data_IF_863815244876
#
_entry.id   IF_863815244876
#
_cell.length_a   1.000
_cell.length_b   1.000
_cell.length_c   1.000
_cell.angle_alpha   90.00
_cell.angle_beta   90.00
_cell.angle_gamma   90.00
#
_symmetry.space_group_name_H-M   'P 1'
#
loop_
_entity.id
_entity.type
_entity.pdbx_description
1 polymer ?
#
# COMPACT_ATOMS: atom_id res chain seq x y z
N UNK A 1 -31.40 -3.08 6.41
CA UNK A 1 -30.79 -4.56 7.26
C UNK A 1 -29.53 -4.09 7.75
N UNK A 2 -29.14 -3.75 9.04
CA UNK A 2 -27.68 -3.36 9.45
C UNK A 2 -27.36 -4.44 10.93
N UNK A 3 -28.48 -5.28 11.27
CA UNK A 3 -28.11 -6.58 11.85
C UNK A 3 -26.82 -7.21 11.78
N UNK A 4 -27.01 -7.74 10.77
CA UNK A 4 -26.19 -9.02 10.02
C UNK A 4 -24.72 -8.87 9.61
N UNK A 5 -24.38 -7.59 9.33
CA UNK A 5 -22.87 -7.08 9.36
C UNK A 5 -22.01 -7.43 10.37
N UNK A 6 -22.60 -6.88 11.80
CA UNK A 6 -21.59 -7.29 12.87
C UNK A 6 -21.67 -8.51 13.11
N UNK A 7 -22.38 -8.93 12.55
CA UNK A 7 -22.46 -10.35 13.78
C UNK A 7 -21.56 -10.91 12.90
N UNK A 8 -21.47 -11.72 11.61
CA UNK A 8 -19.88 -12.09 10.88
C UNK A 8 -18.83 -11.54 11.12
N UNK A 9 -18.53 -10.02 11.54
CA UNK A 9 -17.35 -9.86 11.60
C UNK A 9 -16.58 -10.19 13.06
N UNK A 10 -17.61 -10.43 13.72
CA UNK A 10 -17.71 -11.14 15.50
C UNK A 10 -16.94 -12.38 15.25
N UNK A 11 -17.67 -12.85 14.19
CA UNK A 11 -17.18 -14.43 14.14
C UNK A 11 -15.20 -14.54 13.56
N UNK A 12 -14.92 -13.36 13.54
CA UNK A 12 -13.47 -13.80 13.20
C UNK A 12 -12.72 -13.26 14.14
N UNK A 13 -13.35 -12.62 15.51
CA UNK A 13 -12.42 -12.23 16.15
C UNK A 13 -11.21 -12.87 16.91
N UNK A 14 -10.13 -12.66 17.64
CA UNK A 14 -9.89 -13.99 17.67
C UNK A 14 -8.39 -13.16 19.17
N UNK A 15 -9.36 -12.83 19.88
CA UNK A 15 -8.48 -11.93 21.06
C UNK A 15 -7.84 -11.70 21.44
N UNK A 16 -7.93 -13.41 21.95
CA UNK A 16 -6.52 -14.11 23.01
C UNK A 16 -5.29 -14.17 21.96
N UNK A 17 -5.63 -14.83 20.85
CA UNK A 17 -4.44 -15.50 20.07
C UNK A 17 -4.05 -14.37 19.24
N UNK A 18 -4.43 -13.65 18.81
CA UNK A 18 -4.23 -12.02 18.58
C UNK A 18 -3.28 -11.25 19.46
N UNK A 19 -3.85 -11.58 20.58
CA UNK A 19 -2.48 -11.08 22.15
C UNK A 19 -1.19 -12.24 21.56
N UNK A 20 -1.43 -13.12 21.86
CA UNK A 20 -0.24 -14.34 21.99
C UNK A 20 0.30 -14.15 20.85
N UNK A 21 -0.06 -13.94 19.71
CA UNK A 21 0.75 -13.38 18.66
C UNK A 21 1.53 -12.05 18.50
N UNK A 22 0.64 -11.09 18.94
CA UNK A 22 1.06 -9.68 19.23
C UNK A 22 1.97 -9.42 20.38
N UNK A 23 2.29 -10.88 21.51
CA UNK A 23 3.50 -10.93 22.74
C UNK A 23 4.87 -11.85 21.74
N UNK A 24 4.48 -12.57 20.99
CA UNK A 24 5.28 -13.72 20.23
C UNK A 24 6.61 -13.23 19.46
N UNK A 25 5.45 -11.66 18.54
CA UNK A 25 6.14 -10.67 18.03
C UNK A 25 7.11 -9.72 18.72
N UNK A 26 6.38 -9.41 20.05
CA UNK A 26 7.27 -8.48 20.88
C UNK A 26 8.52 -9.15 21.25
N UNK A 27 8.16 -10.27 21.90
CA UNK A 27 9.75 -11.47 22.69
C UNK A 27 10.73 -11.85 21.35
N UNK A 28 10.28 -11.59 19.78
CA UNK A 28 11.08 -12.53 18.94
C UNK A 28 11.97 -11.44 19.00
N UNK A 29 13.10 -11.92 18.82
CA UNK A 29 14.40 -11.20 19.00
C UNK A 29 15.58 -11.89 17.67
N UNK A 30 15.81 -11.20 16.51
CA UNK A 30 16.79 -11.57 15.38
C UNK A 30 17.90 -10.92 16.07
N UNK A 31 19.16 -11.91 16.10
CA UNK A 31 20.31 -11.86 16.42
C UNK A 31 21.18 -11.65 14.94
N UNK A 32 21.94 -10.13 14.86
CA UNK A 32 22.86 -9.79 14.03
C UNK A 32 24.03 -9.39 14.15
N UNK A 33 24.31 -9.77 13.58
CA UNK A 33 26.51 -9.82 13.79
C UNK A 33 25.84 -10.04 15.72
N UNK A 34 26.08 -8.84 16.68
CA UNK A 34 26.35 -8.48 17.77
C UNK A 34 24.99 -7.80 18.34
N UNK A 35 23.84 -7.45 17.16
CA UNK A 35 23.32 -6.52 17.92
C UNK A 35 21.79 -7.74 18.04
N UNK A 36 21.06 -7.48 19.07
CA UNK A 36 19.73 -7.98 19.03
C UNK A 36 18.16 -6.74 18.80
N UNK A 37 18.00 -7.15 17.55
CA UNK A 37 16.77 -6.53 16.89
C UNK A 37 15.81 -6.94 17.19
N UNK A 38 15.11 -6.46 17.44
CA UNK A 38 13.33 -6.40 17.99
C UNK A 38 12.76 -6.86 16.46
N UNK A 39 12.01 -8.41 16.19
CA UNK A 39 11.22 -8.36 15.23
C UNK A 39 10.96 -7.39 14.07
N UNK A 40 10.04 -6.54 15.00
CA UNK A 40 9.27 -5.50 14.28
C UNK A 40 10.27 -4.61 13.57
N UNK A 41 11.16 -4.22 13.87
CA UNK A 41 12.11 -3.36 13.78
C UNK A 41 13.21 -3.88 12.50
N UNK A 42 13.46 -5.60 11.96
CA UNK A 42 14.36 -5.72 11.14
C UNK A 42 13.78 -5.26 9.97
N UNK A 43 12.91 -5.14 9.42
CA UNK A 43 12.60 -4.91 7.78
C UNK A 43 13.26 -3.60 7.81
N UNK A 44 12.85 -2.53 8.75
CA UNK A 44 13.06 -0.98 8.76
C UNK A 44 14.51 -1.13 8.63
N UNK A 45 15.58 -1.98 9.30
CA UNK A 45 17.14 -2.05 9.44
C UNK A 45 17.35 -2.71 8.38
N UNK A 46 16.72 -4.05 7.99
CA UNK A 46 17.12 -4.36 6.21
C UNK A 46 16.93 -3.42 5.38
N UNK A 47 16.03 -2.48 5.22
CA UNK A 47 16.12 -1.36 4.48
C UNK A 47 17.48 0.01 4.32
N UNK A 48 17.77 -0.42 5.57
CA UNK A 48 18.78 0.55 5.86
C UNK A 48 20.13 -0.02 5.56
N UNK A 49 20.64 -0.88 5.40
CA UNK A 49 21.71 -1.75 4.82
C UNK A 49 21.84 -0.98 3.26
N UNK A 50 23.10 -1.04 2.63
CA UNK A 50 23.23 -0.56 1.48
C UNK A 50 24.12 -1.60 1.21
N UNK A 51 25.06 -2.67 1.60
CA UNK A 51 25.20 -3.68 1.15
C UNK A 51 23.94 -5.21 1.11
N UNK A 52 23.89 -5.33 -0.27
CA UNK A 52 23.40 -6.39 -0.76
C UNK A 52 23.50 -7.57 0.28
N UNK A 53 24.62 -7.81 0.21
CA UNK A 53 25.17 -9.49 0.75
C UNK A 53 24.22 -9.16 2.32
N UNK A 54 24.63 -8.28 3.24
CA UNK A 54 24.33 -7.25 4.48
C UNK A 54 23.11 -8.41 4.45
N UNK A 55 22.46 -6.95 3.50
CA UNK A 55 20.60 -7.20 3.59
C UNK A 55 20.13 -8.71 3.42
N UNK A 56 20.44 -9.73 2.26
CA UNK A 56 20.40 -11.13 2.11
C UNK A 56 20.26 -11.98 3.62
N UNK A 57 21.38 -11.66 4.04
CA UNK A 57 21.93 -12.38 5.16
C UNK A 57 20.92 -12.06 6.61
N UNK A 58 20.94 -10.82 6.66
CA UNK A 58 19.39 -10.23 7.27
C UNK A 58 18.17 -11.04 7.11
N UNK A 59 17.62 -10.59 6.11
CA UNK A 59 16.67 -11.19 5.87
C UNK A 59 16.35 -12.80 5.62
N UNK A 60 17.33 -13.40 5.54
CA UNK A 60 17.34 -14.79 5.79
C UNK A 60 17.04 -14.76 7.11
N UNK A 61 17.79 -14.14 8.73
CA UNK A 61 17.74 -14.57 9.29
C UNK A 61 16.14 -14.17 10.13
N UNK A 62 15.42 -12.77 9.32
CA UNK A 62 14.14 -12.74 9.54
C UNK A 62 13.15 -13.57 8.96
N UNK A 63 13.06 -14.16 8.06
CA UNK A 63 12.73 -15.63 7.68
C UNK A 63 12.63 -16.73 8.54
N UNK A 64 13.84 -16.60 9.36
CA UNK A 64 14.15 -17.93 10.20
C UNK A 64 12.94 -17.66 11.80
N UNK A 65 13.13 -16.24 11.54
CA UNK A 65 11.82 -15.60 12.77
C UNK A 65 10.40 -15.77 12.53
N UNK A 66 9.98 -15.59 11.09
CA UNK A 66 8.95 -15.64 10.93
C UNK A 66 8.37 -17.44 10.77
N UNK A 67 9.29 -18.13 10.51
CA UNK A 67 9.01 -19.61 10.64
C UNK A 67 9.04 -20.09 11.70
N UNK A 68 9.81 -19.31 12.95
CA UNK A 68 9.22 -19.91 13.74
C UNK A 68 8.04 -19.31 14.76
N UNK A 69 7.23 -18.27 13.98
CA UNK A 69 6.03 -17.61 14.29
C UNK A 69 4.79 -18.49 13.45
N UNK A 70 5.22 -19.39 12.72
CA UNK A 70 4.36 -20.16 11.75
C UNK A 70 3.34 -20.55 12.07
N UNK A 71 3.84 -21.69 13.44
CA UNK A 71 2.55 -22.06 14.00
C UNK A 71 1.42 -21.37 14.89
N UNK A 72 1.30 -20.25 14.93
CA UNK A 72 0.44 -19.14 16.18
C UNK A 72 -0.47 -18.69 14.97
N UNK A 73 0.86 -18.69 13.44
CA UNK A 73 -0.30 -17.87 12.39
C UNK A 73 -1.35 -18.60 11.81
N UNK A 74 -0.82 -20.25 11.21
CA UNK A 74 -1.93 -21.47 11.30
C UNK A 74 -2.50 -21.42 12.10
N UNK A 75 -2.70 -21.50 13.34
CA UNK A 75 -3.78 -21.38 14.24
C UNK A 75 -4.75 -20.58 14.24
N UNK A 76 -4.55 -19.37 14.27
CA UNK A 76 -5.19 -17.83 13.54
C UNK A 76 -5.95 -18.66 12.33
N UNK A 77 -4.95 -18.91 10.84
CA UNK A 77 -5.86 -19.43 10.17
C UNK A 77 -7.02 -20.83 10.39
N UNK A 78 -6.64 -21.64 11.33
CA UNK A 78 -7.63 -22.44 11.51
C UNK A 78 -8.43 -22.01 11.85
N UNK A 79 -8.57 -21.21 13.15
CA UNK A 79 -9.65 -20.54 13.97
C UNK A 79 -10.63 -20.15 12.64
N UNK A 80 -10.26 -19.46 12.10
CA UNK A 80 -10.95 -18.33 11.11
C UNK A 80 -11.68 -19.34 9.86
N UNK A 81 -11.07 -20.47 9.30
CA UNK A 81 -11.53 -21.36 8.73
C UNK A 81 -12.47 -22.78 9.14
N UNK A 82 -12.79 -22.77 10.93
CA UNK A 82 -13.22 -23.61 11.00
C UNK A 82 -14.83 -23.50 11.30
N UNK A 83 -15.25 -24.19 10.30
CA UNK A 83 -17.02 -23.89 9.86
C UNK A 83 -17.74 -22.74 9.41
N UNK A 84 -16.71 -21.49 8.95
CA UNK A 84 -17.24 -20.37 8.22
C UNK A 84 -16.89 -20.83 6.84
N UNK A 85 -17.51 -20.25 5.42
CA UNK A 85 -17.21 -19.77 4.46
C UNK A 85 -16.70 -18.50 4.65
N UNK A 86 -15.54 -17.87 4.98
CA UNK A 86 -15.22 -16.91 5.32
C UNK A 86 -14.81 -15.66 4.05
N UNK A 87 -15.58 -16.04 2.73
CA UNK A 87 -15.66 -15.37 1.32
C UNK A 87 -17.16 -14.75 1.36
N UNK A 88 -17.66 -15.70 1.49
CA UNK A 88 -19.55 -15.48 1.67
C UNK A 88 -20.09 -14.69 2.45
N UNK A 89 -18.81 -14.64 4.13
CA UNK A 89 -19.70 -13.83 5.39
C UNK A 89 -18.78 -12.13 4.95
N UNK A 90 -17.97 -12.31 4.23
CA UNK A 90 -16.82 -11.03 3.79
C UNK A 90 -17.67 -10.11 3.04
N UNK A 91 -18.46 -10.90 1.90
CA UNK A 91 -19.36 -10.52 1.09
C UNK A 91 -20.76 -10.59 1.36
N UNK A 92 -21.00 -10.97 2.49
CA UNK A 92 -22.48 -10.33 3.45
C UNK A 92 -21.96 -8.85 3.99
N UNK A 93 -21.23 -8.46 3.95
CA UNK A 93 -20.24 -7.16 4.45
C UNK A 93 -20.37 -6.30 3.36
N UNK A 94 -21.06 -6.34 2.31
CA UNK A 94 -21.07 -5.11 1.10
C UNK A 94 -19.80 -5.40 0.35
N UNK A 95 -19.09 -6.22 0.15
CA UNK A 95 -18.03 -6.07 -1.04
C UNK A 95 -17.25 -7.92 -1.02
N UNK A 96 -17.69 -8.57 -2.39
CA UNK A 96 -17.61 -9.80 -2.85
C UNK A 96 -16.02 -9.99 -3.00
N UNK A 97 -14.93 -10.20 -2.09
CA UNK A 97 -13.41 -10.08 -2.61
C UNK A 97 -13.35 -10.50 -3.99
N UNK A 98 -14.12 -11.70 -4.00
CA UNK A 98 -14.08 -12.27 -5.61
C UNK A 98 -14.33 -11.55 -6.75
N UNK A 99 -15.56 -10.83 -6.55
CA UNK A 99 -15.91 -10.33 -7.66
C UNK A 99 -14.43 -8.76 -7.61
N UNK A 100 -13.98 -8.27 -6.35
CA UNK A 100 -13.32 -7.27 -6.40
C UNK A 100 -12.08 -7.49 -7.09
N UNK A 101 -11.40 -8.47 -6.83
CA UNK A 101 -10.68 -9.50 -7.28
C UNK A 101 -10.27 -9.01 -8.93
N UNK A 102 -11.35 -9.99 -9.56
CA UNK A 102 -11.37 -9.84 -11.04
C UNK A 102 -11.70 -8.37 -11.88
N UNK A 103 -12.11 -7.12 -11.10
CA UNK A 103 -12.05 -5.98 -11.45
C UNK A 103 -10.67 -5.45 -11.50
N UNK A 104 -10.10 -5.71 -10.27
CA UNK A 104 -8.42 -5.66 -10.10
C UNK A 104 -7.42 -6.19 -11.03
N UNK A 105 -8.11 -7.37 -11.75
CA UNK A 105 -7.09 -7.78 -12.89
C UNK A 105 -6.71 -6.60 -13.81
N UNK A 106 -7.46 -6.00 -14.20
CA UNK A 106 -7.78 -4.77 -15.21
C UNK A 106 -6.60 -3.78 -14.93
N UNK A 107 -6.21 -3.41 -13.25
CA UNK A 107 -5.29 -2.38 -12.76
C UNK A 107 -4.37 -2.91 -12.72
N UNK A 108 -4.22 -4.55 -12.90
CA UNK A 108 -2.73 -5.09 -12.98
C UNK A 108 -2.41 -5.54 -14.16
N UNK A 109 -3.03 -5.54 -15.16
CA UNK A 109 -2.94 -5.86 -16.47
C UNK A 109 -2.19 -4.24 -17.22
N UNK A 110 -2.87 -3.21 -16.57
CA UNK A 110 -2.85 -2.10 -17.22
C UNK A 110 -1.70 -1.21 -16.52
N UNK A 111 -1.16 -1.48 -15.43
CA UNK A 111 0.41 -1.23 -14.93
C UNK A 111 1.27 -1.85 -15.02
N UNK A 112 1.41 -3.36 -15.81
CA UNK A 112 2.13 -4.11 -15.91
C UNK A 112 3.77 -3.41 -16.44
N UNK A 113 3.60 -3.31 -17.83
CA UNK A 113 4.39 -2.58 -18.51
C UNK A 113 5.16 -0.48 -18.06
N UNK A 114 4.56 -0.53 -17.44
CA UNK A 114 5.08 1.39 -16.39
C UNK A 114 5.83 0.40 -15.25
N UNK A 115 4.77 -0.16 -14.81
CA UNK A 115 5.52 -0.97 -13.02
C UNK A 115 6.73 -1.64 -13.25
N UNK A 116 6.84 -2.32 -14.43
CA UNK A 116 7.73 -3.32 -14.27
C UNK A 116 9.52 -2.68 -15.22
N UNK A 117 9.21 -1.56 -16.14
CA UNK A 117 9.77 -0.30 -16.69
C UNK A 117 10.22 0.00 -15.34
N UNK A 118 9.97 0.62 -14.34
CA UNK A 118 10.11 1.18 -12.96
C UNK A 118 10.69 0.59 -12.30
N UNK A 119 10.45 -0.66 -12.17
CA UNK A 119 10.95 -1.64 -11.18
C UNK A 119 12.81 -2.25 -11.58
N UNK A 120 12.45 -2.38 -12.79
CA UNK A 120 14.13 -2.75 -13.60
C UNK A 120 14.71 -1.09 -13.11
N UNK A 121 13.91 -0.18 -13.49
CA UNK A 121 15.15 1.17 -13.43
C UNK A 121 15.85 1.61 -11.94
N UNK A 122 14.94 1.42 -11.12
CA UNK A 122 15.13 1.73 -9.51
C UNK A 122 15.85 0.27 -8.94
N UNK A 123 16.16 -0.89 -9.36
CA UNK A 123 16.82 -1.69 -9.05
C UNK A 123 18.22 -1.83 -10.22
N UNK A 124 18.20 -1.11 -10.96
CA UNK A 124 19.25 -0.91 -11.34
C UNK A 124 20.17 0.44 -10.89
N UNK A 125 20.01 1.08 -10.10
CA UNK A 125 20.21 2.25 -9.14
C UNK A 125 20.97 1.91 -8.25
N UNK A 126 20.66 0.45 -7.85
CA UNK A 126 21.33 -0.45 -6.70
C UNK A 126 22.36 -1.77 -6.85
N UNK A 127 22.34 -1.77 -8.34
CA UNK A 127 23.39 -2.86 -9.22
C UNK A 127 22.80 -4.08 -8.81
N UNK A 128 21.29 -4.20 -9.16
CA UNK A 128 20.53 -5.33 -9.06
C UNK A 128 19.65 -5.18 -10.19
N UNK A 129 20.01 -7.16 -11.06
CA UNK A 129 19.08 -7.53 -12.12
C UNK A 129 17.20 -8.07 -11.39
N UNK A 130 16.68 -8.32 -11.97
CA UNK A 130 15.30 -7.89 -11.81
C UNK A 130 15.43 -9.49 -11.40
N UNK A 131 15.64 -10.57 -11.96
CA UNK A 131 16.15 -12.03 -11.70
C UNK A 131 16.65 -12.62 -10.45
N UNK A 132 17.23 -11.26 -10.14
CA UNK A 132 17.56 -11.21 -8.74
C UNK A 132 17.47 -11.42 -7.20
N UNK A 133 16.73 -9.64 -7.42
CA UNK A 133 15.86 -9.08 -6.95
C UNK A 133 15.01 -9.76 -5.88
N UNK A 134 14.76 -9.74 -4.34
CA UNK A 134 14.15 -9.87 -3.46
C UNK A 134 13.68 -8.92 -2.86
N UNK A 135 12.14 -9.26 -2.01
CA UNK A 135 11.46 -8.10 -1.30
C UNK A 135 12.76 -7.24 -0.20
N UNK A 136 13.52 -7.38 0.05
CA UNK A 136 14.57 -6.92 0.93
C UNK A 136 15.07 -6.01 0.25
N UNK A 137 15.38 -6.12 -1.18
CA UNK A 137 15.75 -4.87 -1.93
C UNK A 137 14.82 -3.59 -2.19
N UNK A 138 13.32 -4.29 -2.60
CA UNK A 138 12.42 -3.30 -2.92
C UNK A 138 12.29 -2.40 -1.36
N UNK A 139 12.56 -3.11 -0.09
CA UNK A 139 12.62 -2.11 1.19
C UNK A 139 13.46 -1.16 0.91
N UNK A 140 14.62 -1.52 0.91
CA UNK A 140 16.15 -0.64 0.40
C UNK A 140 15.54 0.76 -0.57
N UNK A 141 15.50 0.32 -1.38
CA UNK A 141 14.55 0.87 -2.72
C UNK A 141 13.22 1.86 -2.05
N UNK A 142 12.29 1.54 -1.51
CA UNK A 142 11.15 2.00 -1.28
C UNK A 142 11.46 3.40 0.29
N UNK A 143 12.72 2.83 0.73
CA UNK A 143 13.16 3.79 1.80
C UNK A 143 13.35 5.47 0.94
N UNK A 144 13.93 5.17 0.49
CA UNK A 144 14.00 6.41 -0.81
C UNK A 144 15.48 7.04 -0.19
N UNK A 145 16.30 6.61 0.26
CA UNK A 145 17.56 7.15 1.19
C UNK A 145 18.09 8.08 0.35
N UNK A 146 17.93 8.15 -1.16
CA UNK A 146 18.61 9.13 -2.17
C UNK A 146 17.92 9.95 -1.57
N UNK A 147 16.55 10.31 -1.22
CA UNK A 147 15.74 11.52 -1.52
C UNK A 147 15.64 11.71 0.26
N UNK A 148 16.34 11.41 1.10
CA UNK A 148 16.61 12.08 2.46
C UNK A 148 16.50 12.84 2.68
N UNK A 149 17.61 13.57 2.38
CA UNK A 149 18.17 14.76 2.84
C UNK A 149 17.19 15.81 1.75
N UNK A 150 16.00 16.11 1.41
CA UNK A 150 15.46 17.01 1.34
C UNK A 150 13.96 16.63 2.46
N UNK A 151 13.53 15.83 3.13
CA UNK A 151 12.68 15.16 4.51
C UNK A 151 13.10 15.41 5.98
N UNK A 152 14.44 16.77 5.56
CA UNK A 152 14.65 17.11 7.30
C UNK A 152 12.86 17.07 8.32
N UNK A 153 13.16 16.55 9.19
CA UNK A 153 12.29 16.65 10.01
C UNK A 153 11.48 17.94 10.14
N UNK A 154 12.06 19.24 10.31
CA UNK A 154 11.53 20.64 10.26
C UNK A 154 11.04 20.99 9.43
N UNK A 155 11.48 20.38 8.08
CA UNK A 155 11.22 21.10 6.58
C UNK A 155 9.74 20.11 6.55
N UNK A 156 9.94 18.48 7.05
CA UNK A 156 8.31 18.22 6.65
C UNK A 156 7.18 18.82 7.53
N UNK A 157 7.30 18.83 8.82
CA UNK A 157 6.81 19.48 9.87
C UNK A 157 6.48 20.93 9.12
N UNK A 158 6.79 21.54 8.79
CA UNK A 158 6.36 22.81 8.18
C UNK A 158 5.40 22.73 7.26
N UNK A 159 5.75 22.00 6.19
CA UNK A 159 5.54 21.45 4.79
C UNK A 159 3.88 20.39 5.34
N UNK A 160 3.52 19.70 6.03
CA UNK A 160 2.47 19.40 7.03
C UNK A 160 1.33 20.11 7.03
N UNK A 161 2.29 21.01 8.27
CA UNK A 161 1.12 22.40 8.86
C UNK A 161 0.59 22.95 7.39
N UNK A 162 1.37 23.11 6.80
CA UNK A 162 0.55 24.00 5.41
C UNK A 162 -0.69 23.12 4.47
N UNK A 163 -0.89 21.89 5.47
CA UNK A 163 -2.09 21.38 4.74
C UNK A 163 -3.17 21.38 5.47
N UNK A 164 -2.40 22.38 6.87
CA UNK A 164 -3.88 22.04 7.68
C UNK A 164 -4.24 20.89 8.94
N UNK A 165 -3.36 20.05 8.10
CA UNK A 165 -3.45 18.98 9.28
C UNK A 165 -2.35 18.75 10.79
N UNK A 166 -2.59 18.33 11.57
CA UNK A 166 -1.77 18.22 13.08
C UNK A 166 -0.64 17.04 12.65
N UNK A 167 0.67 17.27 12.44
CA UNK A 167 1.48 16.29 12.51
C UNK A 167 1.87 15.11 13.62
N UNK A 168 1.54 14.09 13.33
CA UNK A 168 1.74 13.06 14.45
C UNK A 168 3.23 12.86 14.47
N UNK A 169 3.52 12.57 15.39
CA UNK A 169 4.84 12.14 16.15
C UNK A 169 5.31 10.92 14.76
N UNK A 170 5.80 10.92 13.89
CA UNK A 170 6.08 9.43 13.11
C UNK A 170 7.77 9.14 13.97
N UNK A 171 7.41 7.73 14.42
CA UNK A 171 8.98 7.23 15.40
C UNK A 171 9.79 7.11 14.49
N UNK A 172 10.95 5.88 14.24
CA UNK A 172 12.00 6.24 13.88
C UNK A 172 11.83 5.88 12.42
N UNK A 173 10.88 6.55 12.12
CA UNK A 173 10.62 6.65 9.85
C UNK A 173 11.64 7.62 9.70
N UNK A 174 12.12 7.30 8.09
CA UNK A 174 12.99 8.40 7.85
C UNK A 174 12.88 9.18 6.50
N UNK A 175 13.08 10.24 6.48
CA UNK A 175 13.21 10.43 4.41
C UNK A 175 11.44 10.71 4.37
N UNK A 176 11.38 10.54 2.92
CA UNK A 176 9.92 10.44 2.35
C UNK A 176 8.47 9.90 3.27
N UNK A 177 9.26 8.51 3.67
CA UNK A 177 8.44 7.55 4.13
C UNK A 177 7.76 8.73 5.81
N UNK A 178 8.66 8.88 6.77
CA UNK A 178 8.09 10.11 7.47
C UNK A 178 7.36 11.16 7.79
N UNK A 179 7.51 11.56 5.54
CA UNK A 179 6.31 12.66 5.36
C UNK A 179 5.32 11.90 5.19
N UNK A 180 4.96 10.77 4.60
CA UNK A 180 4.16 10.05 3.90
C UNK A 180 3.22 9.82 5.34
N UNK A 181 3.62 9.83 6.28
CA UNK A 181 3.25 8.97 7.66
C UNK A 181 2.76 10.34 8.42
N UNK A 182 3.31 11.56 8.51
CA UNK A 182 2.93 12.59 9.13
C UNK A 182 1.65 13.26 8.33
N UNK A 183 1.85 13.30 6.96
CA UNK A 183 0.65 13.81 6.33
C UNK A 183 -0.49 12.69 6.50
N UNK A 184 -0.51 11.46 6.53
CA UNK A 184 -1.48 10.61 6.66
C UNK A 184 -1.84 10.84 7.89
N UNK A 185 -1.62 11.58 9.27
CA UNK A 185 -2.02 11.80 10.27
C UNK A 185 -2.32 10.73 11.07
N UNK A 186 -3.19 10.85 12.12
CA UNK A 186 -3.40 9.15 13.18
C UNK A 186 -3.97 8.52 12.20
N UNK A 187 -3.49 7.17 12.42
CA UNK A 187 -3.81 6.01 12.61
C UNK A 187 -5.62 5.93 12.81
N UNK A 188 -6.34 5.52 11.59
CA UNK A 188 -7.80 5.38 11.82
C UNK A 188 -8.44 3.72 12.40
N UNK A 189 -9.47 3.76 13.12
CA UNK A 189 -9.87 2.22 13.71
C UNK A 189 -10.44 1.81 12.47
N UNK A 190 -10.97 0.59 12.42
CA UNK A 190 -10.38 -0.26 11.02
C UNK A 190 -12.09 -0.23 10.42
N UNK A 191 -12.67 0.75 11.20
CA UNK A 191 -14.72 1.06 10.78
C UNK A 191 -14.66 1.89 10.13
N UNK A 192 -13.60 3.32 10.42
CA UNK A 192 -13.62 4.36 9.27
C UNK A 192 -12.75 4.33 7.90
N UNK A 193 -13.26 3.36 7.24
CA UNK A 193 -12.69 3.13 6.00
C UNK A 193 -13.16 4.94 4.87
N UNK A 194 -13.67 5.72 5.39
CA UNK A 194 -13.62 7.19 4.38
C UNK A 194 -12.34 7.95 5.21
N UNK A 195 -12.39 7.90 6.33
CA UNK A 195 -11.72 9.03 6.90
C UNK A 195 -10.04 8.31 6.73
N UNK A 196 -9.80 7.21 6.43
CA UNK A 196 -8.22 6.28 5.98
C UNK A 196 -8.33 6.97 4.67
N UNK A 197 -9.47 6.87 3.77
CA UNK A 197 -8.99 7.50 2.58
C UNK A 197 -8.72 8.88 2.15
N UNK A 198 -9.53 9.84 3.28
CA UNK A 198 -8.69 11.04 3.88
C UNK A 198 -7.12 11.15 3.73
N UNK A 199 -7.15 10.29 5.00
CA UNK A 199 -5.84 9.96 5.42
C UNK A 199 -4.71 9.81 4.28
N UNK A 200 -5.20 8.86 3.45
CA UNK A 200 -4.22 8.20 2.18
C UNK A 200 -4.35 9.03 1.19
N UNK A 201 -5.10 9.93 0.54
CA UNK A 201 -5.48 11.29 0.01
C UNK A 201 -4.46 12.63 0.26
N UNK A 202 -4.12 12.63 1.85
CA UNK A 202 -3.08 13.64 2.48
C UNK A 202 -1.89 12.78 2.02
N UNK A 203 -1.93 11.71 2.19
CA UNK A 203 -0.40 11.20 2.18
C UNK A 203 0.33 11.07 0.62
N UNK A 204 -0.57 10.88 -0.06
CA UNK A 204 -0.41 11.25 -1.70
C UNK A 204 1.07 12.67 -1.89
N UNK A 205 0.67 13.76 -0.82
CA UNK A 205 1.62 14.99 -1.28
C UNK A 205 2.49 15.13 -0.68
N UNK A 206 3.43 13.88 -0.29
CA UNK A 206 4.59 13.49 -0.17
C UNK A 206 5.37 13.11 -1.89
N UNK A 207 4.79 12.94 -2.70
CA UNK A 207 5.08 12.44 -4.19
C UNK A 207 4.33 13.23 -4.73
N UNK A 208 3.65 15.00 -4.75
CA UNK A 208 3.33 15.75 -5.97
C UNK A 208 3.79 16.85 -5.93
N UNK A 209 4.22 17.07 -7.18
CA UNK A 209 4.98 17.70 -7.67
C UNK A 209 5.21 19.05 -7.12
N UNK A 210 3.82 19.77 -7.21
CA UNK A 210 3.59 21.10 -6.39
C UNK A 210 4.13 21.38 -4.99
N UNK A 211 3.83 20.12 -4.23
CA UNK A 211 3.95 19.88 -2.69
C UNK A 211 5.90 19.83 -2.56
N UNK A 212 5.99 19.55 -3.53
CA UNK A 212 7.80 18.80 -3.44
C UNK A 212 8.24 20.09 -3.48
N UNK A 213 7.83 21.03 -4.70
CA UNK A 213 8.54 22.03 -5.29
C UNK A 213 8.29 23.35 -4.12
N UNK A 214 7.00 23.61 -3.65
CA UNK A 214 6.81 24.93 -3.11
C UNK A 214 7.20 24.81 -1.20
N UNK A 215 6.64 23.72 -1.14
CA UNK A 215 6.41 23.42 0.46
C UNK A 215 7.64 22.71 1.19
N UNK A 216 8.57 21.33 0.10
CA UNK A 216 9.88 21.18 0.92
C UNK A 216 11.02 22.14 0.30
N UNK A 217 10.85 22.94 -0.79
CA UNK A 217 11.77 23.45 -1.53
C UNK A 217 12.68 22.18 -2.28
N UNK A 218 11.98 21.41 -2.98
CA UNK A 218 12.68 20.40 -3.96
C UNK A 218 13.42 21.36 -4.83
N UNK A 219 14.26 21.25 -5.32
CA UNK A 219 15.15 21.62 -6.70
C UNK A 219 14.44 21.06 -7.81
N UNK A 220 13.87 21.86 -8.89
CA UNK A 220 12.94 21.69 -10.19
C UNK A 220 13.58 20.82 -10.30
N UNK A 221 14.81 20.43 -11.04
CA UNK A 221 15.36 19.17 -11.96
C UNK A 221 15.19 18.27 -11.43
N UNK A 222 14.67 17.61 -9.85
CA UNK A 222 15.02 16.63 -8.50
C UNK A 222 13.40 16.02 -8.38
N UNK A 223 12.09 17.80 -8.90
CA UNK A 223 11.57 17.38 -8.04
C UNK A 223 9.92 16.00 -9.33
N UNK A 224 10.63 15.90 -10.52
CA UNK A 224 10.04 14.85 -11.59
C UNK A 224 10.20 13.41 -11.21
N UNK A 225 11.94 13.41 -10.96
CA UNK A 225 12.91 12.07 -10.23
C UNK A 225 11.66 11.50 -8.81
N UNK A 226 11.35 12.71 -7.96
CA UNK A 226 11.38 12.05 -6.63
C UNK A 226 9.74 11.79 -6.53
N UNK A 227 8.71 12.56 -7.74
CA UNK A 227 7.70 12.12 -7.81
C UNK A 227 7.30 10.94 -9.33
N UNK A 228 8.10 10.57 -9.69
CA UNK A 228 8.40 9.31 -10.62
C UNK A 228 8.52 8.24 -9.00
N UNK A 229 9.61 8.37 -8.47
CA UNK A 229 9.77 7.14 -7.60
C UNK A 229 8.59 7.47 -6.38
N UNK A 230 8.39 8.08 -5.86
CA UNK A 230 6.74 8.23 -5.07
C UNK A 230 5.73 7.13 -5.74
N UNK A 231 5.67 7.59 -6.88
CA UNK A 231 4.34 6.55 -8.02
C UNK A 231 5.12 5.45 -8.08
N UNK A 232 5.90 4.94 -8.07
CA UNK A 232 6.58 3.84 -8.62
C UNK A 232 6.39 2.95 -7.12
N UNK A 233 6.58 3.84 -5.44
CA UNK A 233 6.53 2.87 -4.69
C UNK A 233 4.80 2.60 -4.29
N UNK A 234 4.10 3.74 -4.79
CA UNK A 234 2.98 3.46 -4.32
C UNK A 234 2.03 2.60 -5.30
N UNK A 235 2.49 2.00 -6.75
CA UNK A 235 2.18 1.41 -7.59
C UNK A 235 2.43 -0.21 -6.55
N UNK A 236 3.76 -0.17 -6.74
CA UNK A 236 4.44 -1.67 -6.13
C UNK A 236 3.47 -1.94 -4.45
N UNK A 237 3.24 -1.41 -3.79
CA UNK A 237 2.41 -1.53 -2.63
C UNK A 237 1.10 -1.89 -2.89
N UNK A 238 0.23 -0.81 -4.05
CA UNK A 238 -1.19 -1.51 -4.14
C UNK A 238 -0.78 -2.80 -4.87
N UNK A 239 0.37 -3.00 -5.81
CA UNK A 239 0.30 -4.45 -6.67
C UNK A 239 0.57 -5.73 -5.58
N UNK A 240 1.24 -5.03 -4.28
CA UNK A 240 1.69 -6.11 -3.50
C UNK A 240 0.05 -6.29 -2.79
N UNK A 241 -0.71 -5.53 -2.32
CA UNK A 241 -2.37 -5.58 -1.76
C UNK A 241 -2.96 -6.92 -2.66
N UNK A 242 -2.87 -6.19 -3.91
CA UNK A 242 -3.79 -7.24 -4.83
C UNK A 242 -3.60 -8.51 -4.78
N UNK A 243 -2.04 -8.69 -4.52
CA UNK A 243 -1.48 -10.20 -4.47
C UNK A 243 -1.92 -10.57 -3.47
N UNK A 244 -1.37 -10.13 -2.15
CA UNK A 244 -2.04 -10.73 -0.93
C UNK A 244 -3.65 -10.83 -0.99
N UNK A 245 -4.49 -10.18 -1.87
CA UNK A 245 -5.94 -10.61 -1.90
C UNK A 245 -6.18 -12.05 -2.73
N UNK A 246 -5.01 -12.69 -3.50
CA UNK A 246 -5.29 -13.52 -4.37
C UNK A 246 -4.55 -14.23 -3.19
N UNK A 247 -3.70 -14.17 -2.78
CA UNK A 247 -3.43 -15.80 -1.82
C UNK A 247 -4.79 -15.55 -0.68
N UNK A 248 -5.43 -14.38 -0.11
CA UNK A 248 -6.46 -14.70 0.67
C UNK A 248 -7.29 -15.51 0.01
N UNK A 249 -7.65 -15.20 -1.21
CA UNK A 249 -8.46 -15.75 -2.00
C UNK A 249 -8.41 -17.35 -2.21
N UNK A 250 -7.54 -17.96 -2.34
CA UNK A 250 -7.08 -19.16 -2.07
C UNK A 250 -6.82 -19.70 -0.61
N UNK A 251 -6.64 -18.83 0.03
CA UNK A 251 -6.51 -19.78 1.86
C UNK A 251 -7.79 -19.56 2.15
N UNK A 252 -9.07 -18.50 1.77
CA UNK A 252 -10.41 -18.73 2.55
C UNK A 252 -11.10 -19.57 1.78
N UNK A 253 -10.47 -19.93 0.31
CA UNK A 253 -11.49 -20.93 -0.60
C UNK A 253 -11.54 -21.96 -0.62
N UNK A 254 -11.16 -22.62 0.46
CA UNK A 254 -11.27 -24.09 1.25
C UNK A 254 -9.75 -24.93 1.70
N UNK A 255 -9.57 -25.83 2.64
CA UNK A 255 -8.74 -27.29 3.03
C UNK A 255 -7.44 -27.13 1.43
N UNK A 256 -7.05 -26.18 2.03
CA UNK A 256 -5.49 -26.39 1.03
C UNK A 256 -3.72 -26.75 2.20
N UNK A 257 -3.84 -27.64 1.42
CA UNK A 257 -2.50 -28.56 1.90
C UNK A 257 -1.49 -26.89 2.54
N UNK A 258 -0.69 -27.18 3.63
CA UNK A 258 0.00 -25.83 3.64
C UNK A 258 1.10 -25.71 2.90
N UNK A 259 2.04 -26.52 2.65
CA UNK A 259 2.61 -26.53 1.97
C UNK A 259 2.35 -26.21 0.05
N UNK A 260 1.40 -26.48 -0.32
CA UNK A 260 0.49 -26.02 -1.54
C UNK A 260 0.56 -24.63 -1.10
N UNK A 261 -0.47 -24.06 -0.24
CA UNK A 261 -0.58 -22.31 0.32
C UNK A 261 0.73 -21.92 0.37
N UNK A 262 1.92 -22.61 0.77
CA UNK A 262 3.41 -21.46 0.67
C UNK A 262 3.81 -21.50 -0.44
N UNK A 263 4.07 -22.42 -1.67
CA UNK A 263 4.47 -22.40 -2.87
C UNK A 263 3.24 -21.47 -3.75
N UNK A 264 2.05 -21.62 -3.53
CA UNK A 264 1.15 -20.66 -4.46
C UNK A 264 1.54 -19.36 -3.44
N UNK A 265 1.46 -19.06 -2.48
CA UNK A 265 1.50 -17.30 -1.98
C UNK A 265 2.99 -17.06 -2.48
N UNK A 266 4.58 -17.81 -2.13
CA UNK A 266 5.26 -16.99 -2.74
C UNK A 266 5.48 -16.67 -4.18
N UNK A 267 5.03 -17.94 -5.22
CA UNK A 267 4.61 -17.77 -6.77
C UNK A 267 3.64 -16.57 -7.20
N UNK A 268 2.44 -16.42 -6.26
CA UNK A 268 1.75 -15.52 -7.26
C UNK A 268 2.54 -13.91 -6.62
N UNK A 269 3.01 -13.93 -5.60
CA UNK A 269 3.36 -12.47 -4.79
C UNK A 269 4.59 -12.02 -5.66
N UNK A 270 5.44 -12.67 -6.11
CA UNK A 270 6.91 -12.66 -6.88
C UNK A 270 6.18 -12.61 -8.14
N UNK A 271 5.53 -13.38 -8.71
CA UNK A 271 4.47 -12.89 -9.92
C UNK A 271 3.91 -11.62 -10.24
N UNK A 272 3.26 -11.06 -9.31
CA UNK A 272 2.85 -9.61 -9.08
C UNK A 272 3.71 -8.65 -8.68
N UNK A 273 4.88 -8.52 -7.95
CA UNK A 273 5.71 -7.84 -7.53
C UNK A 273 7.02 -7.39 -8.11
N UNK A 274 7.34 -8.92 -9.04
CA UNK A 274 8.23 -8.88 -9.83
C UNK A 274 9.97 -9.11 -8.85
N UNK A 275 9.82 -9.69 -8.03
CA UNK A 275 11.09 -9.98 -6.85
C UNK A 275 10.30 -11.22 -6.35
N UNK A 276 11.48 -12.00 -6.06
CA UNK A 276 11.51 -13.37 -5.00
C UNK A 276 10.76 -12.85 -3.45
N UNK A 277 9.74 -13.71 -3.92
CA UNK A 277 9.12 -13.53 -2.48
C UNK A 277 9.49 -15.15 -1.86
N UNK A 278 9.55 -14.80 -0.55
CA UNK A 278 10.02 -16.10 0.54
C UNK A 278 8.74 -16.90 0.88
N UNK A 279 8.59 -18.23 0.40
CA UNK A 279 7.32 -19.06 1.13
C UNK A 279 7.08 -19.39 2.31
N UNK A 280 8.00 -18.65 3.36
CA UNK A 280 7.44 -18.32 4.92
C UNK A 280 6.96 -17.31 4.95
N UNK A 281 6.69 -16.45 4.31
CA UNK A 281 6.14 -14.91 4.55
C UNK A 281 4.74 -14.91 4.32
N UNK A 282 4.37 -16.50 3.66
CA UNK A 282 2.71 -16.90 3.04
C UNK A 282 1.65 -16.27 3.90
N UNK A 283 1.69 -16.30 5.51
CA UNK A 283 0.65 -15.78 6.51
C UNK A 283 1.44 -14.62 7.41
N UNK A 284 2.27 -14.48 7.89
CA UNK A 284 3.15 -12.96 8.33
C UNK A 284 2.11 -11.47 7.81
N UNK A 285 1.96 -11.83 7.01
CA UNK A 285 0.98 -10.59 5.90
C UNK A 285 -0.67 -10.63 6.14
N UNK A 286 -1.21 -11.88 6.97
CA UNK A 286 -2.47 -11.55 6.84
C UNK A 286 -2.94 -11.20 8.15
N UNK A 287 -3.33 -10.43 9.13
CA UNK A 287 -3.62 -9.90 10.39
C UNK A 287 -5.16 -10.29 10.39
N UNK A 288 -6.28 -10.31 9.54
CA UNK A 288 -7.12 -10.20 9.47
C UNK A 288 -7.83 -11.07 8.13
N UNK A 289 -9.23 -11.27 8.05
CA UNK A 289 -9.80 -12.02 6.82
C UNK A 289 -10.06 -11.22 5.41
N UNK A 290 -9.54 -10.63 4.88
CA UNK A 290 -9.63 -10.04 3.52
C UNK A 290 -9.17 -8.72 4.04
N UNK A 291 -8.33 -8.18 4.83
CA UNK A 291 -7.27 -6.99 5.21
C UNK A 291 -7.12 -6.63 3.92
N UNK A 292 -6.50 -6.74 2.66
CA UNK A 292 -6.25 -6.92 1.89
C UNK A 292 -7.41 -5.55 0.81
N UNK A 293 -8.89 -6.22 0.90
CA UNK A 293 -9.49 -5.65 0.31
C UNK A 293 -9.48 -4.53 1.29
N UNK A 294 -10.11 -3.88 1.95
CA UNK A 294 -10.09 -2.68 3.07
C UNK A 294 -8.52 -1.75 2.56
N UNK A 295 -7.21 -2.34 2.36
CA UNK A 295 -6.48 -1.53 1.86
C UNK A 295 -6.20 -0.98 0.63
N UNK A 296 -6.76 -1.93 -0.54
CA UNK A 296 -6.97 -1.81 -1.84
C UNK A 296 -8.47 -1.09 -2.07
N UNK A 297 -9.01 -0.82 -1.33
CA UNK A 297 -10.22 0.20 -0.97
C UNK A 297 -9.88 1.45 -0.71
N UNK A 298 -9.61 1.69 0.01
CA UNK A 298 -8.65 3.06 0.51
C UNK A 298 -8.02 3.73 -0.42
N UNK A 299 -7.06 2.64 -1.07
CA UNK A 299 -6.10 3.52 -2.33
C UNK A 299 -6.59 3.52 -3.28
N UNK A 300 -7.89 2.85 -3.85
CA UNK A 300 -8.54 3.59 -4.71
C UNK A 300 -9.75 4.49 -4.46
N UNK A 301 -10.39 4.91 -3.32
CA UNK A 301 -10.65 5.79 -2.81
C UNK A 301 -10.20 7.04 -2.68
N UNK A 302 -8.65 7.20 -1.87
CA UNK A 302 -8.16 8.27 -2.46
C UNK A 302 -7.47 8.90 -3.68
N UNK A 303 -7.47 8.11 -4.29
CA UNK A 303 -7.35 8.34 -5.59
C UNK A 303 -8.52 9.00 -6.69
N UNK A 304 -9.98 8.90 -6.28
CA UNK A 304 -11.02 9.14 -7.19
C UNK A 304 -10.98 10.72 -6.10
N UNK A 305 -10.40 10.94 -4.86
CA UNK A 305 -11.22 11.95 -4.13
C UNK A 305 -9.92 13.02 -4.52
N UNK A 306 -8.79 12.48 -4.51
CA UNK A 306 -7.23 13.38 -4.77
C UNK A 306 -7.63 14.13 -6.93
N UNK A 307 -8.04 13.00 -7.61
CA UNK A 307 -8.69 13.54 -9.20
C UNK A 307 -9.86 14.25 -9.15
N UNK A 308 -10.50 14.11 -7.73
CA UNK A 308 -12.02 14.80 -8.23
C UNK A 308 -11.46 16.09 -7.22
N UNK A 309 -10.17 16.33 -6.25
CA UNK A 309 -9.68 17.22 -5.55
C UNK A 309 -8.95 18.28 -6.95
N UNK A 310 -8.07 17.85 -7.15
CA UNK A 310 -7.29 18.23 -8.78
C UNK A 310 -8.21 19.24 -9.75
N UNK A 311 -9.24 18.21 -10.21
CA UNK A 311 -10.37 18.67 -11.11
C UNK A 311 -10.96 20.07 -10.66
N UNK A 312 -11.15 19.91 -9.42
CA UNK A 312 -12.07 21.34 -8.49
C UNK A 312 -11.61 22.28 -8.37
N UNK A 313 -10.31 21.85 -8.15
CA UNK A 313 -9.42 23.12 -7.03
C UNK A 313 -8.16 23.10 -7.24
N UNK A 314 -7.65 22.57 -8.05
CA UNK A 314 -6.53 22.24 -9.07
C UNK A 314 -5.49 21.57 -8.57
N UNK A 315 -4.49 21.27 -8.96
CA UNK A 315 -3.19 21.08 -8.72
C UNK A 315 -2.39 20.91 -7.11
N UNK A 316 -2.68 21.87 -6.66
CA UNK A 316 -2.53 22.67 -5.29
C UNK A 316 -3.90 22.52 -4.21
N UNK A 317 -4.32 21.52 -4.82
CA UNK A 317 -5.51 21.28 -3.65
C UNK A 317 -5.72 21.73 -2.46
N UNK A 318 -4.98 21.35 -1.45
CA UNK A 318 -4.33 21.16 0.15
C UNK A 318 -4.47 22.59 0.36
N UNK A 319 -4.27 23.43 -0.42
CA UNK A 319 -4.40 25.04 0.00
C UNK A 319 -5.18 25.87 -0.28
N UNK A 320 -6.06 25.16 -1.12
CA UNK A 320 -7.88 25.81 -1.20
C UNK A 320 -8.67 25.92 -0.26
N UNK A 321 -9.25 26.69 0.52
CA UNK A 321 -9.92 25.91 1.98
C UNK A 321 -11.20 25.29 1.10
N UNK A 322 -12.02 25.82 0.45
CA UNK A 322 -12.85 24.93 -0.49
C UNK A 322 -12.84 23.50 -0.48
N UNK A 323 -11.95 23.20 -0.44
CA UNK A 323 -11.46 21.61 -0.61
C UNK A 323 -11.31 20.60 0.83
N UNK A 324 -11.36 21.56 1.64
CA UNK A 324 -11.50 21.18 3.29
C UNK A 324 -13.22 20.86 3.23
N UNK A 325 -14.09 21.90 2.91
CA UNK A 325 -15.26 21.33 2.73
C UNK A 325 -15.27 20.01 2.12
N UNK A 326 -14.98 19.62 0.55
CA UNK A 326 -14.82 18.89 0.21
C UNK A 326 -14.64 17.21 1.05
N UNK A 327 -13.55 17.62 1.44
CA UNK A 327 -12.67 16.17 2.33
C UNK A 327 -13.45 15.45 3.73
N UNK A 328 -14.25 16.93 4.34
CA UNK A 328 -15.04 16.65 5.34
C UNK A 328 -16.19 16.19 5.14
N UNK A 329 -16.90 16.68 3.91
CA UNK A 329 -17.95 16.08 3.36
C UNK A 329 -17.96 14.53 3.01
N UNK A 330 -17.06 14.43 2.36
CA UNK A 330 -16.42 13.30 2.29
C UNK A 330 -16.18 11.73 3.46
N UNK A 331 -15.14 12.93 3.99
CA UNK A 331 -15.49 11.73 5.89
C UNK A 331 -16.20 11.10 6.39
N UNK A 332 -17.21 12.73 6.39
CA UNK A 332 -18.64 12.70 6.95
C UNK A 332 -19.63 12.03 6.65
N UNK A 333 -19.42 11.29 5.14
CA UNK A 333 -20.77 10.36 4.51
C UNK A 333 -21.27 9.28 5.25
N UNK A 334 -22.47 8.68 5.08
CA UNK A 334 -22.92 8.02 5.54
C UNK A 334 -22.57 6.20 5.45
N UNK A 335 -22.32 6.26 3.79
CA UNK A 335 -21.82 5.44 3.12
C UNK A 335 -20.41 4.90 2.01
N UNK A 336 -19.61 4.21 2.08
CA UNK A 336 -18.83 4.35 0.43
C UNK A 336 -19.71 4.67 -0.86
N UNK A 337 -20.92 4.60 -1.01
CA UNK A 337 -21.73 4.74 -2.00
C UNK A 337 -22.33 6.14 -2.06
N UNK A 338 -22.55 6.86 -1.05
CA UNK A 338 -22.72 7.87 -0.77
C UNK A 338 -21.61 9.11 -0.67
N UNK A 339 -20.30 8.55 -0.50
CA UNK A 339 -19.18 9.15 -0.80
C UNK A 339 -18.40 9.48 -2.33
N UNK A 340 -18.45 7.83 -3.16
CA UNK A 340 -18.75 8.32 -3.86
C UNK A 340 -19.45 8.73 -5.08
N UNK A 341 -20.37 8.68 -4.98
CA UNK A 341 -21.63 9.81 -5.31
C UNK A 341 -21.71 11.24 -5.31
N UNK A 342 -20.97 11.64 -4.50
CA UNK A 342 -20.40 13.18 -4.32
C UNK A 342 -19.46 13.51 -4.93
N UNK A 343 -18.47 12.08 -5.16
CA UNK A 343 -17.44 12.82 -6.71
C UNK A 343 -17.73 12.73 -7.71
N UNK A 344 -18.92 11.68 -8.09
CA UNK A 344 -19.27 11.54 -8.94
C UNK A 344 -19.35 10.42 -9.96
N UNK A 345 -19.35 9.43 -8.91
CA UNK A 345 -18.98 8.29 -9.47
C UNK A 345 -19.77 7.05 -9.09
N UNK A 346 -20.16 5.67 -9.78
CA UNK A 346 -21.19 5.21 -9.63
C UNK A 346 -20.66 4.07 -8.63
N UNK A 347 -19.08 3.65 -8.95
CA UNK A 347 -18.45 2.65 -7.94
C UNK A 347 -17.00 3.22 -7.71
N UNK A 348 -15.72 2.00 -7.04
CA UNK A 348 -14.84 2.56 -7.23
C UNK A 348 -14.11 2.13 -8.65
N UNK A 349 -13.45 3.45 -9.15
CA UNK A 349 -12.75 2.95 -10.11
C UNK A 349 -11.04 2.89 -9.82
N UNK A 350 -10.61 2.32 -10.54
CA UNK A 350 -9.23 1.57 -10.35
C UNK A 350 -8.42 3.07 -11.31
N UNK A 351 -9.47 3.82 -12.34
CA UNK A 351 -8.61 4.30 -13.47
C UNK A 351 -8.00 6.00 -12.87
N UNK A 352 -8.31 6.47 -12.00
CA UNK A 352 -7.61 7.59 -11.36
C UNK A 352 -6.32 7.49 -10.46
N UNK A 353 -6.08 6.09 -10.34
CA UNK A 353 -5.07 5.84 -9.62
C UNK A 353 -4.01 5.68 -10.62
N UNK A 354 -4.36 4.86 -12.21
CA UNK A 354 -3.62 4.65 -13.01
C UNK A 354 -3.33 6.04 -13.94
N UNK A 355 -4.03 7.04 -14.11
CA UNK A 355 -3.91 8.07 -14.11
C UNK A 355 -2.86 9.04 -13.43
N UNK A 356 -3.06 8.90 -12.63
CA UNK A 356 -2.01 9.61 -11.74
C UNK A 356 -0.35 8.96 -11.21
N UNK A 357 -0.62 7.62 -11.49
CA UNK A 357 1.02 7.03 -11.54
C UNK A 357 1.41 7.34 -12.99
N UNK A 358 0.63 7.03 -13.83
CA UNK A 358 0.89 7.45 -15.31
C UNK A 358 1.41 8.67 -15.79
N UNK A 359 0.92 9.77 -15.12
CA UNK A 359 1.30 11.01 -15.02
C UNK A 359 3.00 11.21 -14.76
N UNK A 360 2.81 10.29 -13.72
CA UNK A 360 4.43 10.54 -13.24
C UNK A 360 5.61 9.61 -13.50
N UNK A 361 5.44 8.40 -13.84
CA UNK A 361 6.21 7.35 -14.48
C UNK A 361 6.57 7.55 -15.80
N UNK A 362 5.68 8.05 -17.00
CA UNK A 362 5.73 8.40 -18.36
C UNK A 362 6.69 9.06 -18.68
N UNK A 363 6.87 10.39 -17.60
CA UNK A 363 7.72 11.75 -18.26
C UNK A 363 8.85 11.26 -18.78
N UNK A 364 9.53 10.59 -18.68
CA UNK A 364 11.05 10.11 -19.47
C UNK A 364 10.90 8.97 -20.94
N UNK A 365 9.96 8.61 -21.02
CA UNK A 365 9.47 7.48 -21.77
C UNK A 365 9.57 8.12 -23.06
N UNK A 366 8.87 9.59 -22.76
CA UNK A 366 8.52 10.33 -24.49
C UNK A 366 9.84 9.95 -25.35
N UNK A 367 10.97 9.90 -24.53
CA UNK A 367 11.96 9.31 -25.68
C UNK A 367 12.13 8.43 -26.60
N UNK A 368 11.27 7.37 -26.16
CA UNK A 368 10.78 6.14 -26.63
C UNK A 368 9.11 6.17 -27.62
N UNK A 369 9.61 6.68 -29.12
CA UNK A 369 8.54 6.99 -29.76
C UNK A 369 7.35 6.21 -29.86
N UNK A 370 6.93 5.55 -28.92
CA UNK A 370 5.41 5.07 -29.05
C UNK A 370 4.07 5.89 -29.15
N UNK A 371 3.31 5.52 -30.00
CA UNK A 371 2.12 6.34 -30.14
C UNK A 371 1.36 6.09 -29.22
N UNK A 372 0.70 7.69 -29.03
CA UNK A 372 0.16 8.06 -27.94
C UNK A 372 -1.33 7.61 -28.04
N UNK A 373 -2.19 6.88 -27.51
CA UNK A 373 -3.34 6.52 -27.05
C UNK A 373 -4.14 7.18 -26.39
N UNK A 374 -4.43 8.44 -27.26
CA UNK A 374 -5.48 9.30 -26.82
C UNK A 374 -6.88 8.54 -27.04
N UNK A 375 -6.92 7.72 -25.40
CA UNK A 375 -8.47 7.50 -25.69
C UNK A 375 -9.78 8.63 -26.13
N UNK A 376 -10.18 8.58 -27.32
CA UNK A 376 -10.96 9.24 -27.36
C UNK A 376 -12.74 8.59 -26.57
N UNK A 377 -12.80 9.68 -25.42
CA UNK A 377 -14.26 9.33 -24.41
C UNK A 377 -15.17 9.95 -26.22
N UNK A 378 -16.19 9.05 -26.15
CA UNK A 378 -17.22 8.87 -27.00
C UNK A 378 -17.66 9.73 -26.41
N UNK A 379 -18.40 11.26 -27.42
CA UNK A 379 -19.55 11.98 -27.35
C UNK A 379 -20.88 11.11 -27.58
N UNK A 380 -21.80 10.92 -26.26
CA UNK A 380 -22.98 10.45 -26.60
C UNK A 380 -23.97 11.81 -27.01
N UNK A 381 -24.15 11.22 -29.12
CA UNK A 381 -25.06 12.11 -29.82
C UNK A 381 -26.65 11.87 -28.85
N UNK A 382 -27.26 12.73 -28.77
CA UNK A 382 -28.57 13.52 -28.57
C UNK A 382 -29.28 12.75 -29.39
#
# INVERSE_FOLDING_TARGET
>A
MPIQTATAQRSFETPELDRAIAAAEADAIVVWRDDRLPFAAVPGRIAQLDDRGARDRLYGSYLEAIEALSPLYEERLAHWTSGNDVIDAVASGGIDPREFAVDLERLVIHSETPYYAALRRYLAVIDIEQGDATVADVWHIARGARWSHWFGEREVRRAANATGRTPVEAGELDGWLAAEAMLSGDAVGPDAMLDAAVNAAYATLAGSPEWLADELGVAGGEVSTLADFAAFVRLWRLRRDIGQLQVELRLFGGATEPAIARAYSAGIMSHITGVAVAEQTYLSGIHAPFASVSDVRVALLAADLVDTLEQRHGSAWWRVPASAETLQAFGAASSIDDALAQLGYDALDWRPVLRQIRARLIGEMSGYGGPNITTRAGTRKV
#
